data_IF_014357255788
#
_entry.id   IF_014357255788
#
_cell.length_a   1.000
_cell.length_b   1.000
_cell.length_c   1.000
_cell.angle_alpha   90.00
_cell.angle_beta   90.00
_cell.angle_gamma   90.00
#
_symmetry.space_group_name_H-M   'P 1'
#
loop_
_entity.id
_entity.type
_entity.pdbx_description
1 polymer ?
#
# COMPACT_ATOMS: atom_id res chain seq x y z
N UNK A 1 -19.06 7.84 -19.21
CA UNK A 1 -18.48 8.67 -18.35
C UNK A 1 -17.13 8.40 -17.80
N UNK A 2 -16.19 9.44 -18.36
CA UNK A 2 -15.07 9.35 -17.95
C UNK A 2 -14.26 10.52 -16.79
N UNK A 3 -13.47 10.22 -15.64
CA UNK A 3 -13.07 11.12 -14.56
C UNK A 3 -11.70 11.04 -14.24
N UNK A 4 -10.93 11.89 -15.04
CA UNK A 4 -9.39 12.60 -14.50
C UNK A 4 -8.70 12.93 -14.08
N UNK A 5 -8.31 12.87 -12.95
CA UNK A 5 -7.25 14.45 -12.11
C UNK A 5 -8.89 14.98 -11.24
N UNK A 6 -9.81 14.82 -10.80
CA UNK A 6 -10.79 15.03 -10.06
C UNK A 6 -10.77 14.60 -8.26
N UNK A 7 -11.16 15.46 -7.60
CA UNK A 7 -11.95 15.36 -6.49
C UNK A 7 -13.32 15.64 -6.11
N UNK A 8 -14.03 14.62 -5.47
CA UNK A 8 -14.90 14.98 -5.52
C UNK A 8 -15.65 15.24 -4.08
N UNK A 9 -15.97 15.95 -3.15
CA UNK A 9 -15.44 15.80 -1.50
C UNK A 9 -16.24 16.54 -0.73
N UNK A 10 -16.92 16.21 0.17
CA UNK A 10 -17.63 17.20 1.31
C UNK A 10 -18.96 17.01 0.67
N UNK A 11 -19.91 16.23 -0.23
CA UNK A 11 -21.09 15.78 -0.47
C UNK A 11 -21.87 15.19 0.37
N UNK A 12 -22.83 15.56 0.80
CA UNK A 12 -24.37 15.54 1.10
C UNK A 12 -25.19 14.65 0.67
N UNK A 13 -25.66 13.79 0.17
CA UNK A 13 -27.15 13.38 0.28
C UNK A 13 -28.06 13.16 1.35
N UNK A 14 -29.06 13.72 1.73
CA UNK A 14 -29.97 13.96 3.16
C UNK A 14 -30.86 12.98 3.12
N UNK A 15 -31.52 13.07 2.02
CA UNK A 15 -32.98 12.60 1.66
C UNK A 15 -32.80 11.16 2.50
N UNK A 16 -33.84 10.18 3.17
CA UNK A 16 -34.17 9.06 3.31
C UNK A 16 -34.25 8.30 2.23
N UNK A 17 -33.65 7.30 2.00
CA UNK A 17 -33.19 6.21 1.02
C UNK A 17 -32.09 7.23 -0.12
N UNK A 18 -31.42 8.24 0.35
CA UNK A 18 -29.95 9.09 -0.68
C UNK A 18 -29.09 8.09 -0.96
N UNK A 19 -28.63 8.00 -2.38
CA UNK A 19 -28.15 7.25 -2.80
C UNK A 19 -26.10 8.20 -2.99
N UNK A 20 -25.17 7.40 -3.16
CA UNK A 20 -24.01 8.23 -3.72
C UNK A 20 -23.68 9.42 -3.72
N UNK A 21 -23.68 10.01 -2.25
CA UNK A 21 -23.06 11.09 -1.75
C UNK A 21 -21.99 12.01 -2.54
N UNK A 22 -21.13 11.46 -3.15
CA UNK A 22 -20.15 11.27 -4.47
C UNK A 22 -20.94 11.17 -5.59
N UNK A 23 -21.02 10.10 -5.88
CA UNK A 23 -21.33 9.42 -6.98
C UNK A 23 -22.45 8.48 -6.79
N UNK A 24 -23.41 8.78 -8.01
CA UNK A 24 -24.04 7.79 -8.34
C UNK A 24 -23.80 7.13 -9.88
N UNK A 25 -23.48 6.06 -9.93
CA UNK A 25 -23.45 5.35 -11.15
C UNK A 25 -24.64 4.57 -11.85
N UNK A 26 -24.91 4.87 -12.85
CA UNK A 26 -26.26 4.67 -13.47
C UNK A 26 -25.67 3.92 -15.10
N UNK A 27 -24.51 4.03 -15.43
CA UNK A 27 -24.01 3.14 -16.61
C UNK A 27 -22.41 3.09 -16.50
N UNK A 28 -21.70 2.97 -17.59
CA UNK A 28 -20.36 2.55 -17.91
C UNK A 28 -19.77 4.13 -17.32
N UNK A 29 -18.67 3.93 -16.49
CA UNK A 29 -18.08 4.93 -15.70
C UNK A 29 -16.76 4.40 -15.18
N UNK A 30 -15.66 5.86 -15.70
CA UNK A 30 -14.34 5.21 -15.54
C UNK A 30 -13.57 6.32 -14.80
N UNK A 31 -13.06 6.13 -13.26
CA UNK A 31 -11.90 6.63 -12.88
C UNK A 31 -11.08 6.49 -13.00
N UNK A 32 -9.94 7.64 -12.82
CA UNK A 32 -8.67 7.25 -12.90
C UNK A 32 -7.99 8.64 -12.17
N UNK A 33 -6.80 8.52 -11.51
CA UNK A 33 -6.09 9.66 -10.53
C UNK A 33 -7.32 10.18 -9.72
N UNK A 34 -8.35 10.14 -9.29
CA UNK A 34 -9.74 10.64 -8.55
C UNK A 34 -9.35 10.38 -6.90
N UNK A 35 -9.97 11.28 -6.42
CA UNK A 35 -10.31 10.82 -5.03
C UNK A 35 -11.67 11.15 -4.31
N UNK A 36 -12.24 10.36 -4.12
CA UNK A 36 -13.63 10.57 -3.51
C UNK A 36 -13.64 10.61 -1.58
N UNK A 37 -13.73 11.89 -0.84
CA UNK A 37 -13.77 11.46 0.63
C UNK A 37 -14.46 12.51 0.69
N UNK A 38 -14.82 12.36 2.29
CA UNK A 38 -15.57 13.00 2.93
C UNK A 38 -16.93 13.18 3.11
N UNK A 39 -17.57 12.57 1.70
CA UNK A 39 -19.33 12.05 1.44
C UNK A 39 -19.78 11.56 2.43
N UNK A 40 -20.97 11.65 2.38
CA UNK A 40 -22.01 11.40 3.10
C UNK A 40 -23.16 10.89 2.40
N UNK A 41 -23.96 9.68 2.56
CA UNK A 41 -25.45 9.51 2.09
C UNK A 41 -25.77 8.00 2.52
N UNK A 42 -26.67 7.71 2.12
CA UNK A 42 -27.40 6.32 2.88
C UNK A 42 -26.99 5.41 2.56
N UNK A 43 -26.83 5.14 1.17
CA UNK A 43 -26.45 3.99 0.31
C UNK A 43 -25.12 4.55 -0.44
N UNK A 44 -23.94 3.96 -0.03
CA UNK A 44 -22.73 3.77 -0.88
C UNK A 44 -22.15 5.76 -0.80
N UNK A 45 -21.82 5.88 0.34
CA UNK A 45 -21.26 7.32 0.57
C UNK A 45 -20.64 8.18 0.07
N UNK A 46 -19.13 7.36 -0.31
CA UNK A 46 -18.60 7.64 -1.40
C UNK A 46 -19.40 7.67 -2.78
N UNK A 47 -19.80 6.09 -3.01
CA UNK A 47 -20.30 5.74 -4.78
C UNK A 47 -21.29 4.62 -4.27
N UNK A 48 -22.16 4.73 -4.90
CA UNK A 48 -23.06 4.06 -5.40
C UNK A 48 -22.97 3.47 -6.96
N UNK A 49 -23.03 2.30 -6.57
CA UNK A 49 -22.68 1.47 -7.82
C UNK A 49 -23.45 0.51 -8.45
N UNK A 50 -24.61 0.91 -9.61
CA UNK A 50 -25.79 -0.16 -10.32
C UNK A 50 -27.20 0.49 -10.17
N UNK A 51 -27.61 1.46 -10.52
CA UNK A 51 -28.83 1.92 -10.59
C UNK A 51 -29.70 1.28 -12.06
N UNK A 52 -28.69 0.21 -12.88
CA UNK A 52 -28.94 -0.19 -14.18
C UNK A 52 -28.24 -1.27 -14.38
N UNK A 53 -28.80 -2.32 -15.30
CA UNK A 53 -28.47 -3.56 -16.12
C UNK A 53 -26.89 -3.47 -16.17
N UNK A 54 -26.45 -1.82 -17.63
CA UNK A 54 -25.84 -1.88 -18.29
C UNK A 54 -24.16 -1.34 -17.30
N UNK A 55 -24.79 -1.29 -15.85
CA UNK A 55 -23.39 -0.68 -15.34
C UNK A 55 -22.17 -1.01 -14.95
N UNK A 56 -21.59 -0.32 -15.28
CA UNK A 56 -20.13 -0.73 -14.99
C UNK A 56 -19.17 0.48 -14.59
N UNK A 57 -18.03 0.10 -13.29
CA UNK A 57 -17.21 1.30 -12.43
C UNK A 57 -16.14 0.13 -12.55
N UNK A 58 -15.33 0.82 -13.72
CA UNK A 58 -13.46 0.78 -13.84
C UNK A 58 -12.73 1.83 -12.97
N UNK A 59 -12.02 1.62 -12.05
CA UNK A 59 -11.12 3.16 -11.78
C UNK A 59 -9.68 2.23 -11.27
N UNK A 60 -9.14 3.48 -11.81
CA UNK A 60 -7.31 2.88 -11.52
C UNK A 60 -7.00 4.41 -10.92
N UNK A 61 -5.70 4.12 -10.25
CA UNK A 61 -5.56 4.88 -9.34
C UNK A 61 -6.19 5.69 -8.18
N UNK A 62 -7.01 5.12 -7.84
CA UNK A 62 -8.46 6.11 -7.38
C UNK A 62 -7.89 6.06 -5.33
N UNK A 63 -8.59 7.38 -4.78
CA UNK A 63 -8.38 6.96 -3.62
C UNK A 63 -9.87 7.37 -3.12
N UNK A 64 -10.22 6.31 -1.98
CA UNK A 64 -11.67 6.61 -1.84
C UNK A 64 -11.46 6.51 0.17
N UNK A 65 -11.94 7.40 0.79
CA UNK A 65 -11.51 8.01 1.99
C UNK A 65 -12.40 8.62 2.81
N UNK A 66 -12.55 8.30 3.99
CA UNK A 66 -13.29 8.93 4.59
C UNK A 66 -14.74 9.54 4.61
N UNK A 67 -15.15 8.86 3.91
CA UNK A 67 -17.01 8.41 3.17
C UNK A 67 -17.52 7.98 4.81
N UNK A 68 -18.39 8.58 5.34
CA UNK A 68 -19.29 8.42 6.21
C UNK A 68 -20.78 7.83 5.87
N UNK A 69 -21.50 6.93 6.56
CA UNK A 69 -23.39 6.89 6.45
C UNK A 69 -23.04 7.12 7.84
N UNK A 70 -24.58 7.99 7.64
CA UNK A 70 -24.87 8.04 9.33
C UNK A 70 -26.17 7.06 9.81
N UNK A 71 -26.79 5.96 9.07
CA UNK A 71 -28.03 5.39 9.23
C UNK A 71 -27.74 3.82 9.53
N UNK A 72 -28.28 2.72 10.31
CA UNK A 72 -28.20 2.11 10.93
C UNK A 72 -28.57 0.33 9.54
N UNK A 73 -29.20 1.05 8.92
CA UNK A 73 -29.64 0.32 7.98
C UNK A 73 -28.98 -0.11 6.55
N UNK A 74 -28.06 0.57 6.72
CA UNK A 74 -26.85 0.49 5.55
C UNK A 74 -25.46 0.94 5.37
N UNK A 75 -24.96 -0.06 3.94
CA UNK A 75 -23.47 -0.24 4.08
C UNK A 75 -22.87 0.66 2.97
N UNK A 76 -21.77 0.05 2.86
CA UNK A 76 -20.79 0.40 1.95
C UNK A 76 -20.50 1.87 2.24
N UNK A 77 -19.92 2.39 2.81
CA UNK A 77 -18.87 3.76 3.43
C UNK A 77 -18.39 4.37 2.22
N UNK A 78 -17.30 3.09 1.41
CA UNK A 78 -16.43 3.79 1.02
C UNK A 78 -17.45 3.57 -0.89
N UNK A 79 -17.90 2.32 -0.77
CA UNK A 79 -18.54 2.03 -2.14
C UNK A 79 -19.60 0.89 -1.59
N UNK A 80 -20.92 0.77 -2.44
CA UNK A 80 -22.06 0.13 -2.51
C UNK A 80 -22.19 -0.26 -3.85
N UNK A 81 -21.66 -1.65 -3.98
CA UNK A 81 -21.89 -2.39 -5.33
C UNK A 81 -22.87 -3.13 -5.47
N UNK A 82 -24.46 -2.51 -5.70
CA UNK A 82 -25.39 -2.96 -6.38
C UNK A 82 -25.62 -4.77 -6.89
N UNK A 83 -27.22 -5.31 -6.89
CA UNK A 83 -27.23 -6.39 -7.47
C UNK A 83 -26.90 -6.23 -9.52
N UNK A 84 -26.93 -5.01 -9.70
CA UNK A 84 -26.71 -4.70 -11.13
C UNK A 84 -25.15 -4.35 -11.31
N UNK A 85 -24.14 -3.90 -10.04
CA UNK A 85 -23.27 -3.71 -10.05
C UNK A 85 -21.92 -4.56 -10.51
N UNK A 86 -21.17 -3.58 -11.27
CA UNK A 86 -20.27 -4.05 -12.33
C UNK A 86 -18.81 -3.32 -11.53
N UNK A 87 -17.58 -4.54 -10.58
CA UNK A 87 -16.64 -3.37 -10.31
C UNK A 87 -15.34 -3.89 -10.40
N UNK A 88 -14.79 -2.71 -11.06
CA UNK A 88 -13.15 -3.15 -11.30
C UNK A 88 -12.56 -2.04 -10.84
N UNK A 89 -11.52 -2.45 -9.86
CA UNK A 89 -10.85 -2.07 -9.17
C UNK A 89 -9.17 -1.89 -9.38
N UNK A 90 -8.17 -1.65 -9.51
CA UNK A 90 -6.74 -1.07 -9.81
C UNK A 90 -5.93 -0.37 -9.55
N UNK A 91 -4.90 -0.60 -8.48
CA UNK A 91 -4.04 0.30 -7.73
C UNK A 91 -5.42 1.35 -7.04
N UNK A 92 -6.27 0.73 -6.33
CA UNK A 92 -6.75 1.77 -5.38
C UNK A 92 -6.42 1.59 -3.93
N UNK A 93 -7.02 2.61 -3.43
CA UNK A 93 -6.93 2.85 -1.88
C UNK A 93 -7.89 3.41 -1.03
N UNK A 94 -8.58 2.19 -0.56
CA UNK A 94 -10.44 2.34 0.10
C UNK A 94 -10.00 2.22 1.30
N UNK A 95 -10.07 3.26 2.29
CA UNK A 95 -9.75 3.53 3.75
C UNK A 95 -10.50 4.23 4.49
N UNK A 96 -10.45 4.40 6.07
CA UNK A 96 -11.23 5.51 6.18
C UNK A 96 -12.83 5.68 6.53
N UNK A 97 -13.59 4.50 5.52
CA UNK A 97 -14.51 4.79 5.34
C UNK A 97 -15.81 4.09 6.51
N UNK A 98 -16.69 4.47 6.48
CA UNK A 98 -17.79 4.27 7.73
C UNK A 98 -19.19 3.93 7.41
N UNK A 99 -20.02 2.91 7.67
CA UNK A 99 -21.24 2.71 7.89
C UNK A 99 -21.30 1.84 8.61
N UNK A 100 -22.90 1.59 8.55
CA UNK A 100 -23.16 0.21 9.66
C UNK A 100 -22.96 -1.07 8.95
N UNK A 101 -23.03 -1.21 7.75
CA UNK A 101 -22.86 -2.40 7.20
C UNK A 101 -21.70 -2.61 6.00
N UNK A 102 -20.10 -2.53 6.70
CA UNK A 102 -19.32 -2.34 5.58
C UNK A 102 -19.14 -0.41 5.63
N UNK A 103 -17.77 -0.46 6.46
CA UNK A 103 -17.21 0.96 5.47
C UNK A 103 -16.55 1.09 4.54
N UNK A 104 -16.19 -0.09 4.14
CA UNK A 104 -14.98 -0.42 3.10
C UNK A 104 -16.13 -0.47 1.85
N UNK A 105 -16.10 -1.83 1.33
CA UNK A 105 -17.01 -2.40 0.13
C UNK A 105 -18.27 -2.70 0.68
N UNK A 106 -19.70 -2.98 0.78
CA UNK A 106 -20.30 -3.52 0.27
C UNK A 106 -20.95 -4.05 -1.09
N UNK A 107 -20.94 -5.49 -1.47
CA UNK A 107 -20.45 -6.02 -2.66
C UNK A 107 -22.11 -7.03 -2.56
N UNK A 108 -23.10 -6.80 -3.81
CA UNK A 108 -24.11 -7.44 -4.29
C UNK A 108 -24.01 -8.66 -5.36
N UNK A 109 -22.73 -7.95 -6.41
CA UNK A 109 -22.95 -8.63 -7.83
C UNK A 109 -21.35 -8.34 -7.37
N UNK A 110 -20.92 -8.67 -9.23
CA UNK A 110 -18.95 -8.66 -9.16
C UNK A 110 -18.56 -7.28 -8.49
N UNK A 111 -17.31 -7.73 -8.03
CA UNK A 111 -16.79 -6.98 -7.70
C UNK A 111 -14.93 -7.48 -7.86
N UNK A 112 -14.10 -7.02 -8.65
CA UNK A 112 -12.85 -7.62 -9.14
C UNK A 112 -11.51 -6.33 -8.96
N UNK A 113 -10.15 -7.06 -7.58
CA UNK A 113 -9.93 -6.33 -7.02
C UNK A 113 -8.29 -6.49 -7.86
N UNK A 114 -7.61 -5.42 -7.78
CA UNK A 114 -5.58 -5.99 -7.86
C UNK A 114 -4.85 -4.48 -7.69
N UNK A 115 -3.81 -5.42 -7.09
CA UNK A 115 -2.99 -4.24 -6.94
C UNK A 115 -3.55 -3.21 -5.98
N UNK A 116 -5.04 -3.38 -5.15
CA UNK A 116 -5.51 -2.84 -4.50
C UNK A 116 -5.42 -2.93 -2.69
N UNK A 117 -5.32 -1.68 -2.20
CA UNK A 117 -5.46 -1.82 -0.62
C UNK A 117 -6.88 -1.42 -0.21
N UNK A 118 -7.44 -2.27 0.48
CA UNK A 118 -9.05 -2.56 1.14
C UNK A 118 -8.81 -2.20 2.74
N UNK A 119 -8.19 -1.31 3.25
CA UNK A 119 -7.71 -1.60 5.04
C UNK A 119 -8.41 -0.13 5.68
N UNK A 120 -8.57 -0.67 6.95
CA UNK A 120 -8.83 0.45 7.65
C UNK A 120 -10.03 1.47 7.53
N UNK A 121 -11.28 0.88 7.14
CA UNK A 121 -12.31 1.07 7.21
C UNK A 121 -13.04 0.75 8.61
N UNK A 122 -14.73 0.96 8.71
CA UNK A 122 -15.05 0.88 10.15
C UNK A 122 -16.43 0.44 9.72
N UNK A 123 -16.67 -0.19 10.71
CA UNK A 123 -18.45 -0.86 11.04
C UNK A 123 -19.20 0.25 12.22
N UNK A 124 -20.23 0.54 12.32
CA UNK A 124 -20.66 1.03 13.17
C UNK A 124 -21.34 0.10 14.05
N UNK A 125 -21.95 -1.47 13.68
CA UNK A 125 -22.89 -2.43 13.74
C UNK A 125 -22.62 -3.54 14.12
N UNK A 126 -21.07 -3.42 14.30
CA UNK A 126 -21.02 -5.22 14.57
C UNK A 126 -20.53 -5.91 13.09
N UNK A 127 -20.34 -5.18 12.02
CA UNK A 127 -20.61 -5.89 10.51
C UNK A 127 -19.06 -5.84 10.23
N UNK A 128 -18.67 -6.71 9.34
CA UNK A 128 -17.43 -7.07 9.16
C UNK A 128 -17.29 -5.43 7.96
N UNK A 129 -15.87 -4.23 8.24
CA UNK A 129 -15.27 -3.53 8.15
C UNK A 129 -14.97 -2.90 6.90
N UNK A 130 -13.85 -3.83 6.04
CA UNK A 130 -13.33 -3.42 5.10
C UNK A 130 -14.69 -3.92 3.62
N UNK A 131 -14.87 -4.98 4.06
CA UNK A 131 -15.58 -5.76 2.83
C UNK A 131 -16.75 -6.64 3.41
N UNK A 132 -18.22 -6.89 2.88
CA UNK A 132 -18.88 -7.63 2.70
C UNK A 132 -19.85 -7.91 1.80
N UNK A 133 -20.21 -9.18 1.67
CA UNK A 133 -20.80 -9.49 0.40
C UNK A 133 -20.37 -10.48 -0.34
N UNK A 134 -20.48 -11.06 -1.52
CA UNK A 134 -19.97 -11.55 -2.55
C UNK A 134 -20.89 -11.66 -4.03
N UNK A 135 -19.86 -12.18 -5.01
CA UNK A 135 -18.51 -12.41 -4.88
C UNK A 135 -17.29 -11.08 -4.80
N UNK A 136 -16.63 -11.39 -4.14
CA UNK A 136 -15.45 -10.39 -4.37
C UNK A 136 -14.03 -11.33 -4.89
N UNK A 137 -13.94 -11.34 -6.26
CA UNK A 137 -12.84 -11.55 -6.56
C UNK A 137 -11.28 -10.73 -7.27
N UNK A 138 -10.21 -11.90 -6.21
CA UNK A 138 -8.77 -11.47 -6.41
C UNK A 138 -8.16 -11.42 -8.02
N UNK A 139 -7.58 -10.51 -8.53
CA UNK A 139 -6.83 -10.68 -9.69
C UNK A 139 -5.22 -10.53 -9.53
N UNK A 140 -5.21 -10.94 -8.09
CA UNK A 140 -3.68 -10.93 -7.63
C UNK A 140 -2.94 -9.43 -6.45
N UNK A 141 -2.16 -9.54 -5.50
CA UNK A 141 -1.31 -8.38 -5.19
C UNK A 141 -2.30 -7.05 -4.34
N UNK A 142 -3.78 -7.87 -3.86
CA UNK A 142 -4.13 -6.82 -3.19
C UNK A 142 -3.69 -6.64 -1.55
N UNK A 143 -4.05 -5.45 -0.61
CA UNK A 143 -3.94 -5.89 0.83
C UNK A 143 -5.28 -5.55 1.51
N UNK A 144 -5.75 -6.54 2.05
CA UNK A 144 -6.70 -6.63 2.86
C UNK A 144 -6.59 -6.39 4.42
N UNK A 145 -7.00 -5.53 5.24
CA UNK A 145 -6.99 -4.69 6.34
C UNK A 145 -7.75 -6.23 7.17
N UNK A 146 -8.79 -6.59 6.85
CA UNK A 146 -9.78 -7.73 7.66
C UNK A 146 -10.23 -8.31 6.31
N UNK A 147 -10.23 -9.73 6.56
CA UNK A 147 -11.15 -10.83 5.60
C UNK A 147 -12.35 -11.46 6.46
N UNK A 148 -12.59 -10.47 7.63
CA UNK A 148 -13.61 -10.76 8.39
C UNK A 148 -15.05 -10.69 7.38
N UNK A 149 -16.07 -11.53 6.96
CA UNK A 149 -16.83 -11.45 6.44
C UNK A 149 -16.67 -11.01 5.19
N UNK A 150 -15.40 -11.10 4.55
CA UNK A 150 -15.35 -10.27 3.30
C UNK A 150 -15.07 -11.97 2.35
N UNK A 151 -16.44 -11.90 1.70
CA UNK A 151 -16.40 -13.31 0.47
C UNK A 151 -14.95 -12.66 -0.72
N UNK A 152 -13.66 -12.85 0.00
CA UNK A 152 -12.67 -12.35 -0.54
C UNK A 152 -11.94 -13.72 -0.95
N UNK A 153 -11.84 -14.27 -2.07
CA UNK A 153 -11.03 -15.07 -2.80
C UNK A 153 -9.57 -14.57 -3.07
N UNK A 154 -8.84 -15.26 -2.35
CA UNK A 154 -7.66 -14.95 -2.43
C UNK A 154 -6.81 -15.36 -3.32
N UNK A 155 -5.65 -14.32 -4.22
CA UNK A 155 -4.71 -15.55 -4.51
C UNK A 155 -2.95 -14.69 -4.97
N UNK A 156 -2.70 -15.02 -5.78
CA UNK A 156 -0.94 -14.99 -5.48
C UNK A 156 -0.78 -13.29 -5.49
N UNK A 157 0.20 -12.97 -4.11
CA UNK A 157 0.47 -11.78 -3.40
C UNK A 157 -0.44 -11.22 -2.90
N UNK A 158 -1.43 -11.54 -2.19
CA UNK A 158 -2.55 -11.13 -1.46
C UNK A 158 -1.86 -11.13 -0.58
N UNK A 159 -2.34 -9.71 0.68
CA UNK A 159 -1.53 -9.80 2.03
C UNK A 159 -2.81 -9.57 2.54
N UNK A 160 -3.88 -10.80 3.24
CA UNK A 160 -4.67 -10.45 4.03
C UNK A 160 -4.37 -10.25 5.55
N UNK A 161 -5.83 -9.67 6.34
CA UNK A 161 -5.23 -9.00 7.65
C UNK A 161 -4.52 -8.29 8.02
N UNK A 162 -3.70 -7.53 7.50
CA UNK A 162 -2.61 -6.72 7.30
C UNK A 162 -3.05 -5.50 7.70
N UNK A 163 -2.34 -4.57 8.37
CA UNK A 163 -2.19 -3.19 8.15
C UNK A 163 -1.61 -2.53 6.96
N UNK A 164 -1.90 -1.71 6.13
CA UNK A 164 -0.85 -0.68 5.10
C UNK A 164 -0.07 0.23 5.94
N UNK A 165 -0.46 0.78 6.89
CA UNK A 165 0.54 1.63 7.39
C UNK A 165 0.59 2.91 6.69
N UNK A 166 -0.72 3.25 6.37
CA UNK A 166 -0.65 4.80 5.66
C UNK A 166 -1.16 5.71 6.63
N UNK A 167 -0.49 6.98 6.03
CA UNK A 167 -0.34 8.35 6.45
C UNK A 167 -1.52 9.00 6.21
N UNK A 168 -2.17 10.02 6.93
CA UNK A 168 -3.17 11.18 6.49
C UNK A 168 -3.55 11.21 4.97
N UNK A 169 -4.55 11.30 5.08
CA UNK A 169 -4.99 11.87 3.44
C UNK A 169 -4.56 12.99 3.19
N UNK A 170 -3.68 13.83 2.51
CA UNK A 170 -2.96 14.65 2.34
C UNK A 170 -2.62 15.08 0.86
N UNK A 171 -2.46 16.06 0.81
CA UNK A 171 -1.57 16.67 -0.81
C UNK A 171 -0.23 16.30 -0.28
N UNK A 172 0.19 14.82 -1.01
CA UNK A 172 1.82 13.98 -1.01
C UNK A 172 2.21 14.18 -2.25
N UNK A 173 1.81 15.59 -3.28
CA UNK A 173 1.97 15.67 -4.83
C UNK A 173 0.88 15.44 -5.84
N UNK A 174 0.91 16.10 -7.04
CA UNK A 174 0.17 15.35 -8.05
C UNK A 174 -1.55 16.54 -7.84
N UNK A 175 -1.89 16.00 -8.85
CA UNK A 175 -3.48 16.94 -8.95
C UNK A 175 -5.17 16.24 -8.02
N UNK A 176 -4.41 15.23 -6.86
CA UNK A 176 -5.52 15.16 -5.73
C UNK A 176 -5.16 14.28 -4.72
N UNK A 177 -5.81 14.52 -3.41
CA UNK A 177 -5.50 14.07 -2.28
C UNK A 177 -5.18 12.94 -2.34
N UNK A 178 -3.94 12.13 -1.33
CA UNK A 178 -3.56 10.49 -1.62
C UNK A 178 -3.30 9.99 -0.01
N UNK A 179 -3.38 8.98 0.51
CA UNK A 179 -2.56 8.24 1.23
C UNK A 179 -1.10 7.85 0.92
N UNK A 180 -0.21 8.27 1.48
CA UNK A 180 1.05 7.81 1.09
C UNK A 180 1.01 6.79 2.24
N UNK A 181 2.12 5.50 1.92
CA UNK A 181 2.58 4.67 2.83
C UNK A 181 3.69 4.94 3.66
N UNK A 182 3.64 4.67 4.85
CA UNK A 182 4.34 4.68 5.48
C UNK A 182 5.64 3.71 5.83
N UNK A 183 6.87 4.49 5.77
CA UNK A 183 8.07 4.06 5.40
C UNK A 183 8.30 2.57 6.08
N UNK A 184 7.64 1.49 6.56
CA UNK A 184 7.60 -0.26 7.17
C UNK A 184 6.07 -0.67 6.74
N UNK A 185 5.61 -0.08 5.64
CA UNK A 185 4.70 -0.46 5.13
C UNK A 185 4.38 -1.46 4.04
N UNK A 186 3.56 -2.99 4.63
CA UNK A 186 3.76 -3.65 3.68
C UNK A 186 3.57 -4.10 2.27
N UNK A 187 2.60 -2.55 2.17
CA UNK A 187 2.46 -2.40 0.54
C UNK A 187 3.64 -2.10 -0.28
N UNK A 188 4.51 -1.65 -0.03
CA UNK A 188 6.09 -1.18 -0.77
C UNK A 188 6.53 -2.39 -1.64
N UNK A 189 7.02 -2.22 -2.38
CA UNK A 189 6.99 -3.02 -3.56
C UNK A 189 6.47 -4.22 -3.64
N UNK A 190 5.08 -4.32 -3.21
CA UNK A 190 4.39 -5.93 -2.68
C UNK A 190 3.41 -5.85 -4.37
N UNK A 191 3.18 -5.01 -4.82
CA UNK A 191 2.39 -4.81 -6.09
C UNK A 191 3.09 -6.06 -6.92
N UNK A 192 2.02 -6.08 -8.23
CA UNK A 192 2.67 -7.39 -9.48
C UNK A 192 3.60 -7.18 -9.76
N UNK A 193 4.37 -8.14 -10.12
CA UNK A 193 5.97 -8.05 -10.41
C UNK A 193 6.29 -7.78 -12.09
N UNK A 194 5.13 -7.74 -12.69
CA UNK A 194 5.33 -7.67 -14.39
C UNK A 194 5.57 -6.50 -14.07
N UNK A 195 5.94 -6.09 -15.63
CA UNK A 195 6.83 -4.82 -16.28
C UNK A 195 5.11 -3.81 -16.13
N UNK A 196 5.62 -2.48 -15.36
CA UNK A 196 4.30 -1.58 -15.47
C UNK A 196 3.80 -1.12 -16.77
N UNK A 197 2.59 -1.13 -16.98
CA UNK A 197 1.95 -0.88 -18.44
C UNK A 197 2.17 -2.10 -19.83
N UNK A 198 2.73 -3.21 -19.11
CA UNK A 198 2.67 -4.23 -20.13
C UNK A 198 1.64 -5.21 -19.86
N UNK A 199 0.00 -4.60 -19.65
CA UNK A 199 -1.19 -4.96 -19.50
C UNK A 199 -1.59 -5.98 -19.01
N UNK A 200 -2.66 -7.01 -18.52
CA UNK A 200 -3.10 -8.06 -18.09
C UNK A 200 -3.56 -7.65 -16.61
N UNK A 201 -2.79 -7.89 -15.51
CA UNK A 201 -2.32 -7.46 -14.43
C UNK A 201 -1.54 -6.54 -14.10
N UNK A 202 -0.47 -6.37 -14.63
CA UNK A 202 0.57 -4.89 -13.85
C UNK A 202 -0.19 -3.72 -14.33
N UNK A 203 0.79 -3.29 -13.27
CA UNK A 203 0.49 -1.71 -12.72
C UNK A 203 0.72 -0.76 -13.69
N UNK A 204 -0.43 0.00 -13.82
CA UNK A 204 -0.26 0.90 -14.48
C UNK A 204 1.07 1.86 -14.60
N UNK A 205 1.68 2.39 -15.54
CA UNK A 205 2.68 3.16 -15.73
C UNK A 205 3.15 3.99 -14.83
N UNK A 206 2.41 5.13 -14.22
CA UNK A 206 2.11 6.05 -13.38
C UNK A 206 0.90 6.06 -12.01
N UNK A 207 1.33 5.97 -10.90
CA UNK A 207 0.13 6.05 -9.70
C UNK A 207 -0.48 7.16 -9.82
N UNK A 208 -1.08 7.69 -8.90
CA UNK A 208 -2.44 8.52 -8.91
C UNK A 208 -2.00 10.33 -9.14
N UNK A 209 -0.38 10.46 -8.50
CA UNK A 209 -0.08 11.27 -8.43
C UNK A 209 0.65 11.93 -9.98
N UNK A 210 0.38 10.94 -10.91
CA UNK A 210 1.13 10.89 -12.51
C UNK A 210 2.59 10.36 -11.91
N UNK A 211 3.35 9.94 -10.44
CA UNK A 211 4.62 9.44 -10.22
C UNK A 211 4.74 7.92 -11.50
N UNK A 212 6.09 7.93 -12.03
CA UNK A 212 6.12 6.90 -12.63
C UNK A 212 6.32 5.69 -11.76
N UNK A 213 5.64 4.35 -12.34
CA UNK A 213 6.32 3.33 -11.44
C UNK A 213 7.43 2.20 -12.40
N UNK A 214 8.24 1.13 -11.48
CA UNK A 214 7.93 1.43 -10.17
C UNK A 214 9.38 2.44 -9.44
N UNK A 215 8.73 3.05 -8.41
CA UNK A 215 9.85 3.98 -7.81
C UNK A 215 10.53 2.36 -6.84
N UNK A 216 11.18 1.60 -7.37
CA UNK A 216 12.09 0.93 -6.78
C UNK A 216 12.48 -0.48 -7.65
N UNK A 217 12.00 -1.47 -6.74
CA UNK A 217 12.20 -3.10 -7.31
C UNK A 217 10.98 -3.58 -8.25
N UNK A 218 9.71 -3.09 -7.69
CA UNK A 218 8.44 -3.08 -8.40
C UNK A 218 7.38 -1.86 -7.52
N UNK A 219 6.32 -2.44 -8.45
CA UNK A 219 5.27 -1.16 -7.99
C UNK A 219 4.84 -1.30 -6.85
N UNK A 220 4.09 -0.75 -6.00
CA UNK A 220 3.49 -0.56 -4.50
C UNK A 220 1.83 -0.86 -5.04
N UNK A 221 1.60 -1.66 -3.65
CA UNK A 221 -0.20 -2.33 -3.63
C UNK A 221 -0.74 -0.86 -3.15
N UNK A 222 -1.74 -0.22 -4.15
CA UNK A 222 -2.45 0.64 -3.65
C UNK A 222 -2.67 1.85 -4.75
N UNK A 223 -2.86 3.25 -4.91
CA UNK A 223 -3.24 4.45 -5.60
C UNK A 223 -2.02 5.05 -5.30
N UNK A 224 -1.11 5.02 -4.37
CA UNK A 224 -0.11 5.74 -4.04
C UNK A 224 1.66 4.73 -4.65
N UNK A 225 2.95 5.40 -5.36
CA UNK A 225 4.01 4.55 -5.38
C UNK A 225 4.99 5.52 -4.27
N UNK A 226 5.59 4.97 -3.13
CA UNK A 226 6.68 5.47 -2.69
C UNK A 226 8.24 5.64 -3.31
N UNK A 227 8.11 6.56 -2.81
CA UNK A 227 9.68 7.11 -3.16
C UNK A 227 10.46 6.64 -2.05
N UNK A 228 10.17 5.00 -1.14
CA UNK A 228 11.01 4.84 -0.20
C UNK A 228 12.19 4.10 -0.09
N UNK A 229 13.21 4.25 0.50
CA UNK A 229 14.54 3.92 0.75
C UNK A 229 13.54 2.45 0.94
N UNK A 230 14.83 1.16 0.42
CA UNK A 230 14.16 0.42 1.09
C UNK A 230 16.11 -0.43 0.72
N UNK A 231 16.12 -1.60 1.56
CA UNK A 231 17.32 -2.40 1.36
C UNK A 231 16.42 -4.07 1.40
N UNK A 232 17.22 -5.15 0.51
CA UNK A 232 16.75 -6.18 0.39
C UNK A 232 17.61 -7.12 0.41
N UNK A 233 19.19 -6.88 0.42
CA UNK A 233 20.46 -8.09 0.44
C UNK A 233 21.17 -7.09 0.91
N UNK A 234 22.28 -7.89 1.80
CA UNK A 234 23.41 -7.36 1.79
C UNK A 234 24.21 -8.40 1.60
N UNK A 235 25.30 -7.95 0.67
CA UNK A 235 26.08 -8.83 0.25
C UNK A 235 27.89 -8.78 0.65
N UNK A 236 28.78 -9.45 1.30
CA UNK A 236 27.97 -10.33 2.37
C UNK A 236 26.92 -10.12 3.61
N UNK A 237 26.56 -10.71 3.70
CA UNK A 237 25.69 -10.59 4.70
C UNK A 237 26.31 -11.26 6.12
N UNK A 238 27.82 -11.50 6.43
CA UNK A 238 28.10 -12.09 7.51
C UNK A 238 29.74 -11.69 7.00
N UNK A 239 30.62 -11.82 8.45
CA UNK A 239 32.22 -11.62 8.64
C UNK A 239 32.37 -12.28 9.40
N UNK A 240 33.82 -13.31 9.83
CA UNK A 240 34.04 -13.52 10.66
C UNK A 240 34.99 -11.95 11.82
N UNK A 241 34.89 -12.15 12.84
CA UNK A 241 35.35 -11.35 13.68
C UNK A 241 37.07 -11.49 13.58
N UNK A 242 37.65 -9.65 12.79
CA UNK A 242 38.65 -9.68 13.04
C UNK A 242 39.81 -10.15 11.56
N UNK A 243 38.63 -10.38 10.59
CA UNK A 243 38.27 -10.55 9.14
C UNK A 243 39.04 -9.74 8.24
N UNK A 244 39.84 -8.62 8.46
CA UNK A 244 39.57 -7.03 8.12
C UNK A 244 38.89 -6.28 7.60
N UNK A 245 39.11 -5.14 7.28
CA UNK A 245 37.69 -4.29 6.45
C UNK A 245 37.43 -4.58 4.89
N UNK A 246 36.12 -4.29 4.73
CA UNK A 246 35.61 -4.99 3.45
C UNK A 246 34.48 -4.05 2.49
N UNK A 247 34.47 -4.01 1.57
CA UNK A 247 33.09 -3.10 0.81
C UNK A 247 31.95 -4.45 1.31
N UNK A 248 30.64 -3.63 1.53
CA UNK A 248 29.75 -3.99 1.49
C UNK A 248 28.66 -3.74 0.38
N UNK A 249 28.47 -4.54 -0.19
CA UNK A 249 27.16 -4.44 -1.63
C UNK A 249 26.02 -4.57 -0.65
N UNK A 250 25.67 -3.27 -0.43
CA UNK A 250 23.81 -3.16 -0.48
C UNK A 250 22.50 -2.53 -1.44
N UNK A 251 22.04 -3.68 -1.63
CA UNK A 251 21.15 -3.50 -2.85
C UNK A 251 19.61 -3.81 -2.40
N UNK A 252 19.35 -2.63 -2.51
CA UNK A 252 17.83 -1.81 -2.26
C UNK A 252 16.93 -1.29 -3.43
N UNK A 253 16.10 0.09 -3.00
CA UNK A 253 15.48 0.57 -3.91
C UNK A 253 15.46 2.36 -3.62
N UNK A 254 15.81 2.92 -4.68
CA UNK A 254 15.48 4.71 -4.18
C UNK A 254 16.90 5.13 -3.95
N UNK A 255 17.64 4.36 -3.49
CA UNK A 255 18.72 5.21 -3.39
C UNK A 255 19.19 6.31 -4.13
N UNK A 256 19.98 7.12 -3.53
CA UNK A 256 20.40 8.25 -4.69
C UNK A 256 21.85 8.66 -4.03
N UNK A 257 22.47 9.53 -5.08
CA UNK A 257 24.09 10.55 -4.41
C UNK A 257 23.88 10.52 -3.03
N UNK A 258 24.50 10.27 -1.92
CA UNK A 258 24.55 11.16 -0.78
C UNK A 258 24.20 10.46 0.32
N UNK A 259 23.30 9.31 0.19
CA UNK A 259 22.54 8.36 0.99
C UNK A 259 23.35 7.37 1.75
N UNK A 260 23.36 7.12 2.84
CA UNK A 260 24.37 6.59 4.38
C UNK A 260 24.13 5.59 5.07
N UNK A 261 25.32 4.18 4.95
CA UNK A 261 24.47 3.60 5.47
C UNK A 261 24.37 3.37 7.29
N UNK A 262 23.82 3.07 7.79
CA UNK A 262 23.53 2.79 9.15
C UNK A 262 24.35 1.82 10.18
N UNK A 263 25.53 1.38 10.65
CA UNK A 263 26.06 0.07 11.04
C UNK A 263 25.56 0.44 12.54
N UNK A 264 24.50 -0.27 12.97
CA UNK A 264 23.88 -0.29 14.59
C UNK A 264 23.64 1.40 15.20
N UNK A 265 23.20 2.00 14.51
CA UNK A 265 22.62 3.45 14.01
C UNK A 265 24.09 4.43 13.66
N UNK A 266 25.19 3.72 13.69
CA UNK A 266 26.33 5.01 13.34
C UNK A 266 26.65 4.97 11.73
N UNK A 267 26.82 5.79 11.19
CA UNK A 267 26.83 5.95 9.79
C UNK A 267 28.05 5.83 9.19
N UNK A 268 28.28 5.16 8.38
CA UNK A 268 29.31 4.42 7.40
C UNK A 268 28.97 5.23 5.54
N UNK A 269 29.94 6.14 5.52
CA UNK A 269 29.84 6.45 3.86
C UNK A 269 29.74 5.58 3.07
N UNK A 270 28.75 6.05 1.98
CA UNK A 270 28.44 4.89 0.91
C UNK A 270 29.03 5.65 -0.19
N UNK A 271 29.21 4.99 -1.57
CA UNK A 271 29.70 5.09 -3.16
C UNK A 271 28.26 4.45 -3.70
N UNK A 272 27.52 5.32 -4.42
CA UNK A 272 26.27 5.34 -4.94
C UNK A 272 26.75 4.71 -6.61
N UNK A 273 25.89 3.56 -6.50
CA UNK A 273 26.31 2.69 -7.62
C UNK A 273 25.12 2.80 -8.73
N UNK A 274 23.65 2.68 -8.41
CA UNK A 274 22.71 2.93 -8.78
C UNK A 274 21.43 2.87 -7.74
N UNK A 275 20.76 3.59 -8.52
CA UNK A 275 19.26 3.50 -7.36
C UNK A 275 18.82 2.22 -7.21
N UNK A 276 19.79 1.08 -7.19
CA UNK A 276 19.41 -0.07 -6.56
C UNK A 276 20.77 -0.76 -6.11
N UNK A 277 21.95 0.06 -5.71
CA UNK A 277 22.98 -0.22 -5.61
C UNK A 277 24.12 0.56 -4.81
N UNK A 278 23.93 0.44 -3.07
CA UNK A 278 24.75 1.36 -2.46
C UNK A 278 26.68 0.47 -2.45
N UNK A 279 27.54 1.06 -2.32
CA UNK A 279 28.55 0.47 -1.57
C UNK A 279 29.30 0.71 -0.36
N UNK A 280 29.08 0.24 0.61
CA UNK A 280 29.72 0.55 1.63
C UNK A 280 30.82 0.69 2.37
N UNK A 281 31.78 1.28 2.91
CA UNK A 281 33.11 1.03 3.56
C UNK A 281 32.74 0.44 5.15
N UNK A 282 33.06 -0.90 5.17
CA UNK A 282 33.43 -1.29 6.80
C UNK A 282 34.27 -1.20 7.25
N UNK A 283 35.11 -0.82 8.62
CA UNK A 283 36.52 -0.70 8.83
C UNK A 283 36.54 -2.39 9.81
N UNK A 284 38.01 -2.79 10.05
CA UNK A 284 38.57 -3.22 10.58
C UNK A 284 37.35 -3.27 11.92
N UNK A 285 37.64 -2.35 12.67
CA UNK A 285 36.76 -1.83 13.74
C UNK A 285 35.51 -2.01 14.00
N UNK A 286 35.10 -2.53 13.08
CA UNK A 286 33.48 -2.75 12.90
C UNK A 286 33.32 -4.05 13.25
N UNK A 287 34.27 -5.05 13.37
CA UNK A 287 34.43 -6.58 13.45
C UNK A 287 34.97 -6.74 14.40
N UNK A 288 35.05 -6.02 15.22
CA UNK A 288 35.87 -6.61 16.71
C UNK A 288 35.03 -7.60 17.69
N UNK A 289 33.87 -7.35 17.14
CA UNK A 289 33.13 -8.26 18.55
C UNK A 289 31.92 -8.93 18.07
N UNK A 290 32.21 -10.62 18.57
CA UNK A 290 30.65 -11.60 17.61
C UNK A 290 29.64 -10.99 18.14
N UNK A 291 28.59 -10.39 17.07
CA UNK A 291 27.30 -10.07 17.31
C UNK A 291 26.09 -9.62 15.86
N UNK A 292 25.10 -10.04 16.19
CA UNK A 292 24.21 -9.03 14.71
C UNK A 292 24.43 -7.71 14.88
N UNK A 293 24.56 -6.79 13.51
CA UNK A 293 24.62 -5.73 13.05
C UNK A 293 23.09 -5.31 12.43
N UNK A 294 22.51 -4.41 13.06
CA UNK A 294 21.47 -3.61 12.58
C UNK A 294 21.89 -2.70 11.24
N UNK A 295 21.56 -3.08 10.19
CA UNK A 295 21.99 -1.96 9.19
C UNK A 295 20.99 -1.54 8.45
N UNK A 296 20.51 -0.20 8.08
CA UNK A 296 19.82 0.13 7.89
C UNK A 296 20.54 1.32 6.39
N UNK A 297 19.65 1.80 5.65
CA UNK A 297 20.00 2.82 4.73
C UNK A 297 19.04 4.34 5.08
N UNK A 298 19.91 5.32 5.40
CA UNK A 298 19.65 6.47 5.65
C UNK A 298 19.68 7.89 4.52
N UNK A 299 18.26 8.46 4.12
CA UNK A 299 19.23 9.91 3.44
C UNK A 299 19.49 10.77 4.70
N UNK A 300 20.45 11.87 4.65
CA UNK A 300 20.94 12.64 5.41
C UNK A 300 20.47 13.48 5.04
N UNK A 301 20.06 13.95 3.80
CA UNK A 301 18.69 15.64 3.95
C UNK A 301 17.48 15.51 4.39
N UNK A 302 16.26 14.27 4.18
CA UNK A 302 14.99 14.39 5.13
C UNK A 302 15.24 13.68 6.54
N UNK A 303 15.94 12.57 6.83
CA UNK A 303 16.33 11.58 7.69
C UNK A 303 15.48 10.29 7.40
N UNK A 304 14.67 10.32 6.05
CA UNK A 304 14.00 9.11 5.91
C UNK A 304 14.96 8.04 6.04
N UNK A 305 14.46 6.98 6.65
CA UNK A 305 15.82 5.77 7.01
C UNK A 305 14.56 4.47 5.86
N UNK A 306 15.37 3.17 5.49
CA UNK A 306 14.91 2.61 5.29
C UNK A 306 14.30 0.92 6.09
N UNK A 307 13.84 0.31 5.74
CA UNK A 307 14.00 -0.96 6.49
C UNK A 307 15.03 -1.36 7.06
N UNK A 308 15.32 -2.77 7.50
CA UNK A 308 16.32 -3.02 8.59
C UNK A 308 16.56 -4.48 8.02
N UNK A 309 18.04 -4.77 8.28
CA UNK A 309 18.85 -6.45 7.18
C UNK A 309 19.77 -6.42 8.67
N UNK A 310 19.84 -7.88 9.00
CA UNK A 310 20.96 -7.94 9.79
C UNK A 310 21.98 -8.91 8.97
N UNK A 311 23.24 -8.19 9.73
CA UNK A 311 24.16 -8.41 9.26
C UNK A 311 25.30 -9.10 10.65
N UNK A 312 26.08 -10.04 10.07
CA UNK A 312 26.03 -11.84 11.28
C UNK A 312 27.51 -11.02 11.23
N UNK A 313 28.26 -10.89 12.44
CA UNK A 313 30.15 -10.96 13.10
C UNK A 313 30.25 -12.36 13.58
N UNK A 314 30.74 -13.29 12.97
CA UNK A 314 30.64 -14.29 13.49
C UNK A 314 32.17 -15.05 14.37
N UNK A 315 32.01 -15.51 15.45
CA UNK A 315 33.18 -15.28 16.41
C UNK A 315 33.15 -17.04 16.75
N UNK A 316 34.54 -17.38 17.54
CA UNK A 316 34.39 -18.90 18.06
C UNK A 316 33.07 -19.19 19.07
N UNK A 317 32.98 -20.66 18.78
CA UNK A 317 31.83 -20.88 19.84
C UNK A 317 32.00 -20.80 21.01
N UNK A 318 31.78 -20.56 21.94
CA UNK A 318 32.36 -20.51 23.58
C UNK A 318 31.16 -21.92 23.64
N UNK A 319 32.36 -22.82 24.00
CA UNK A 319 32.16 -24.25 25.02
C UNK A 319 32.16 -23.57 25.97
N UNK A 320 31.33 -23.58 27.00
CA UNK A 320 31.89 -24.03 28.45
C UNK A 320 32.39 -25.04 28.92
N UNK A 321 33.77 -24.71 28.95
CA UNK A 321 34.64 -26.08 29.89
C UNK A 321 34.03 -25.74 30.76
N UNK A 322 33.35 -27.23 31.46
CA UNK A 322 32.60 -27.56 32.71
C UNK A 322 34.74 -27.98 33.20
N UNK A 323 35.07 -27.51 33.88
CA UNK A 323 36.49 -28.06 34.91
C UNK A 323 35.87 -28.47 36.05
N UNK A 324 36.27 -30.67 36.21
CA UNK A 324 35.77 -30.92 37.22
C UNK A 324 37.08 -31.15 37.93
#
# INVERSE_FOLDING_TARGET
MALTDVTISGNTATSTGGYGGGIVNIQQMTLNRVTISGNSAQYGAGIYNGASPLNSLTTTNVTISGNNHASPAAGGGGIWNTTYGNLTLTNATITLNSAAQSGGIQNMATAVLRNTILAGNSSTSGYPPDCAGSPISSSGYNLIGSTSGCSFASTTGDLLNTNPLLGSLQNNGGATLTHALGTSSPAINAGNPAAPGSGGNACPTVDQRNVARPHGGRCDIGAYESNALAITLLNPSSKWMGSGGFTLIVTGSNFTSGNIMQWDGADRATTFVSSTQLNASINTNDLVTPRTVLVRVRNPVDSTVSNTLSFWIVGPLHIPIVLK
#
